data_IF_057310206540
#
_entry.id   IF_057310206540
#
_cell.length_a   1.000
_cell.length_b   1.000
_cell.length_c   1.000
_cell.angle_alpha   90.00
_cell.angle_beta   90.00
_cell.angle_gamma   90.00
#
_symmetry.space_group_name_H-M   'P 1'
#
loop_
_entity.id
_entity.type
_entity.pdbx_description
1 polymer ?
#
# COMPACT_ATOMS: atom_id res chain seq x y z
N UNK A 1 9.29 -3.05 5.06
CA UNK A 1 8.00 -3.52 4.49
C UNK A 1 6.78 -2.51 4.94
N UNK A 2 5.86 -2.66 3.43
CA UNK A 2 4.74 -1.58 4.07
C UNK A 2 3.45 -2.96 4.24
N UNK A 3 2.64 -2.27 5.20
CA UNK A 3 1.34 -2.56 5.27
C UNK A 3 0.08 -1.93 4.65
N UNK A 4 -0.18 -2.63 4.01
CA UNK A 4 -1.54 -2.09 3.18
C UNK A 4 -2.95 -2.41 3.74
N UNK A 5 -3.92 -2.08 3.82
CA UNK A 5 -6.04 -2.20 3.89
C UNK A 5 -6.16 -2.36 2.68
N UNK A 6 -6.57 -3.67 1.92
CA UNK A 6 -7.36 -3.13 0.69
C UNK A 6 -8.93 -2.89 0.50
N UNK A 7 -9.31 -2.03 -0.15
CA UNK A 7 -10.74 -1.06 -0.39
C UNK A 7 -10.65 -0.13 0.63
N UNK A 8 -9.58 0.49 0.72
CA UNK A 8 -9.39 1.60 1.86
C UNK A 8 -8.27 2.44 1.70
N UNK A 9 -8.18 3.65 2.40
CA UNK A 9 -6.88 4.46 1.55
C UNK A 9 -6.09 4.42 2.79
N UNK A 10 -4.73 4.49 2.53
CA UNK A 10 -3.44 3.85 3.16
C UNK A 10 -3.07 5.20 3.27
N UNK A 11 -2.22 5.31 4.58
CA UNK A 11 -1.22 6.29 4.69
C UNK A 11 0.60 5.69 4.91
N UNK A 12 1.17 6.23 3.72
CA UNK A 12 2.64 5.04 3.67
C UNK A 12 3.34 6.48 4.12
N UNK A 13 4.56 6.07 4.51
CA UNK A 13 5.48 7.12 5.32
C UNK A 13 6.83 5.88 4.39
N UNK A 14 7.57 6.73 3.59
CA UNK A 14 8.84 6.21 3.04
C UNK A 14 10.15 7.09 3.03
N UNK A 15 10.94 6.42 2.58
CA UNK A 15 12.57 6.99 2.68
C UNK A 15 13.02 6.37 1.60
N UNK A 16 12.80 6.80 0.11
CA UNK A 16 13.34 5.96 -1.25
C UNK A 16 14.58 5.94 -0.58
N UNK A 17 15.26 5.10 -1.45
CA UNK A 17 16.71 4.21 -1.45
C UNK A 17 17.10 5.38 -2.79
N UNK A 18 16.97 5.56 -3.28
CA UNK A 18 17.42 6.62 -4.59
C UNK A 18 15.98 7.81 -4.94
N UNK A 19 16.34 8.71 -4.73
CA UNK A 19 15.39 10.15 -4.20
C UNK A 19 15.45 10.34 -5.96
N UNK A 20 14.23 9.86 -6.53
CA UNK A 20 14.50 10.36 -8.47
C UNK A 20 14.08 11.46 -8.24
N UNK A 21 14.21 12.72 -9.89
CA UNK A 21 14.20 13.61 -9.51
C UNK A 21 13.43 14.29 -11.30
N UNK A 22 13.35 13.41 -11.80
CA UNK A 22 12.74 13.75 -13.21
C UNK A 22 11.60 13.18 -13.37
N UNK A 23 10.87 12.45 -12.73
CA UNK A 23 9.47 12.27 -12.92
C UNK A 23 8.47 13.23 -12.11
N UNK A 24 7.07 13.47 -12.46
CA UNK A 24 6.18 13.86 -11.82
C UNK A 24 5.58 13.24 -11.11
N UNK A 25 5.75 11.60 -11.05
CA UNK A 25 4.65 10.64 -9.97
C UNK A 25 6.01 10.07 -9.81
N UNK A 26 5.16 8.94 -8.60
CA UNK A 26 5.68 7.64 -8.83
C UNK A 26 4.93 6.52 -9.49
N UNK A 27 5.17 5.42 -9.76
CA UNK A 27 4.22 3.61 -9.36
C UNK A 27 4.73 3.11 -9.05
N UNK A 28 3.63 2.74 -7.58
CA UNK A 28 3.65 2.01 -6.82
C UNK A 28 3.21 0.50 -7.51
N UNK A 29 4.04 -0.32 -8.24
CA UNK A 29 3.76 -1.46 -8.75
C UNK A 29 3.55 -2.96 -7.57
N UNK A 30 3.08 -3.43 -7.07
CA UNK A 30 2.33 -4.65 -6.17
C UNK A 30 2.34 -5.64 -7.05
N UNK A 31 2.89 -6.89 -6.63
CA UNK A 31 3.32 -8.22 -7.63
C UNK A 31 2.87 -9.15 -6.63
N UNK A 32 1.59 -9.98 -6.62
CA UNK A 32 1.15 -10.61 -5.56
C UNK A 32 2.46 -12.08 -6.20
N UNK A 33 3.19 -12.41 -4.85
CA UNK A 33 3.93 -13.26 -5.10
C UNK A 33 3.41 -14.84 -5.45
N UNK A 34 1.47 -14.83 -4.72
CA UNK A 34 1.37 -16.18 -5.26
C UNK A 34 0.64 -16.32 -6.39
N UNK A 35 0.17 -14.78 -7.10
CA UNK A 35 -0.24 -15.49 -8.38
C UNK A 35 0.59 -14.61 -9.74
N UNK A 36 1.48 -14.02 -9.08
CA UNK A 36 2.34 -13.43 -10.38
C UNK A 36 1.36 -12.33 -10.93
N UNK A 37 0.84 -11.80 -10.49
CA UNK A 37 0.21 -10.44 -11.26
C UNK A 37 0.47 -9.26 -10.72
N UNK A 38 0.30 -8.25 -11.68
CA UNK A 38 0.66 -7.11 -11.14
C UNK A 38 -0.44 -5.89 -10.66
N UNK A 39 -0.31 -4.81 -9.89
CA UNK A 39 -1.44 -3.58 -9.43
C UNK A 39 -0.63 -2.74 -9.82
N UNK A 40 -0.97 -1.51 -10.06
CA UNK A 40 -0.05 -0.30 -10.31
C UNK A 40 -0.99 0.68 -9.28
N UNK A 41 -0.06 1.64 -8.49
CA UNK A 41 -1.17 2.78 -8.24
C UNK A 41 -0.39 4.12 -8.32
N UNK A 42 -0.45 4.99 -8.75
CA UNK A 42 -0.24 6.20 -9.27
C UNK A 42 0.08 7.49 -7.81
N UNK A 43 0.97 7.65 -7.72
CA UNK A 43 1.27 8.91 -6.60
C UNK A 43 1.97 9.76 -7.16
N UNK A 44 0.97 10.98 -6.92
CA UNK A 44 1.64 12.10 -7.66
C UNK A 44 2.77 12.60 -6.58
N UNK A 45 3.87 13.16 -7.16
CA UNK A 45 4.96 13.93 -6.09
C UNK A 45 4.44 15.18 -5.54
N UNK A 46 3.38 15.80 -5.92
CA UNK A 46 3.21 17.34 -5.56
C UNK A 46 1.99 17.27 -4.35
N UNK A 47 1.57 15.92 -4.41
CA UNK A 47 0.50 14.98 -3.61
C UNK A 47 1.55 14.58 -1.77
N UNK A 48 2.49 14.94 -2.01
CA UNK A 48 3.48 14.38 -0.72
C UNK A 48 3.23 15.45 0.37
N UNK A 49 2.66 14.84 1.67
CA UNK A 49 2.08 15.84 2.83
C UNK A 49 3.12 15.72 4.03
N UNK A 50 4.30 14.94 3.44
CA UNK A 50 5.52 15.16 4.47
C UNK A 50 5.81 16.70 4.50
N UNK A 51 6.63 17.53 6.28
CA UNK A 51 6.82 18.61 6.07
C UNK A 51 8.32 18.54 6.28
N UNK A 52 8.84 17.56 5.85
CA UNK A 52 10.35 17.23 6.28
C UNK A 52 10.75 16.70 4.75
N UNK A 53 10.42 17.26 3.97
CA UNK A 53 10.58 16.59 2.21
C UNK A 53 11.99 15.82 2.07
N UNK A 54 12.75 16.75 2.71
CA UNK A 54 14.70 16.09 2.48
C UNK A 54 14.53 14.89 3.46
N UNK A 55 13.87 14.56 4.08
CA UNK A 55 14.28 13.27 5.22
C UNK A 55 13.04 12.27 4.58
N UNK A 56 11.86 12.40 4.77
CA UNK A 56 11.06 11.25 4.50
C UNK A 56 9.44 12.10 3.47
N UNK A 57 9.12 11.12 2.44
CA UNK A 57 7.65 11.46 1.83
C UNK A 57 6.78 10.52 2.90
N UNK A 58 5.36 11.68 2.58
CA UNK A 58 4.08 11.13 3.06
C UNK A 58 3.05 11.14 2.21
N UNK A 59 2.55 9.97 1.69
CA UNK A 59 1.45 9.94 0.65
C UNK A 59 0.11 9.46 1.48
N UNK A 60 -0.87 9.77 0.72
CA UNK A 60 -2.07 8.67 0.94
C UNK A 60 -2.85 8.04 -0.59
N UNK A 61 -2.69 7.13 -0.14
CA UNK A 61 -2.72 6.02 -1.18
C UNK A 61 -4.31 5.12 -0.93
N UNK A 62 -4.98 5.40 -2.05
CA UNK A 62 -6.28 4.68 -2.29
C UNK A 62 -6.01 3.22 -2.91
N UNK A 63 -6.05 2.04 -2.23
CA UNK A 63 -5.54 0.91 -2.31
C UNK A 63 -7.27 0.44 -2.52
N UNK A 64 -7.19 -0.51 -3.63
CA UNK A 64 -8.62 -0.89 -4.31
C UNK A 64 -9.03 -2.43 -3.47
N UNK A 65 -9.95 -2.79 -3.97
CA UNK A 65 -10.30 -4.33 -4.25
C UNK A 65 -8.51 -5.34 -4.63
N UNK A 66 -7.62 -5.36 -3.76
CA UNK A 66 -7.49 -6.38 -4.04
C UNK A 66 -7.15 -7.52 -2.98
N UNK A 67 -6.35 -8.65 -3.21
CA UNK A 67 -6.52 -9.68 -2.44
C UNK A 67 -5.66 -9.67 -1.04
N UNK A 68 -5.99 -10.25 0.17
CA UNK A 68 -4.93 -10.52 1.09
C UNK A 68 -3.77 -11.39 0.90
N UNK A 69 -3.00 -10.86 1.36
CA UNK A 69 -1.62 -11.63 0.71
C UNK A 69 -0.87 -11.06 1.05
N UNK A 70 1.00 -11.28 0.72
CA UNK A 70 2.03 -10.77 0.63
C UNK A 70 2.30 -10.52 -0.93
N UNK A 71 3.40 -9.22 -1.24
CA UNK A 71 3.57 -8.80 -2.43
C UNK A 71 4.76 -8.30 -2.19
N UNK A 72 5.33 -8.49 -3.63
CA UNK A 72 6.90 -7.91 -3.84
C UNK A 72 5.57 -6.25 -4.59
N UNK A 73 7.04 -5.79 -3.88
CA UNK A 73 6.66 -4.00 -4.41
C UNK A 73 7.81 -3.24 -5.28
N UNK A 74 7.38 -2.55 -6.16
CA UNK A 74 8.56 -1.70 -6.88
C UNK A 74 8.16 -0.58 -7.21
N UNK A 75 8.57 0.64 -6.91
CA UNK A 75 8.39 2.26 -6.97
C UNK A 75 9.28 2.51 -8.32
N UNK A 76 8.36 2.83 -9.72
CA UNK A 76 9.04 3.36 -10.26
C UNK A 76 9.04 4.98 -10.56
N UNK A 77 9.75 6.16 -10.74
CA UNK A 77 9.92 7.47 -11.15
C UNK A 77 9.06 7.41 -13.05
N UNK A 78 8.27 8.16 -13.16
CA UNK A 78 8.06 8.36 -14.38
C UNK A 78 7.27 9.62 -14.36
N UNK A 79 6.91 9.93 -15.88
CA UNK A 79 5.91 11.22 -15.89
C UNK A 79 4.73 10.66 -16.32
N UNK A 80 4.56 8.91 -16.83
CA UNK A 80 3.68 8.22 -17.96
C UNK A 80 3.11 6.80 -17.48
N UNK A 81 4.36 5.93 -17.50
CA UNK A 81 3.71 4.00 -17.33
C UNK A 81 5.41 3.68 -16.87
N UNK A 82 5.02 2.41 -15.87
CA UNK A 82 5.87 1.85 -15.62
C UNK A 82 7.15 0.95 -16.63
N UNK A 83 6.41 1.38 -17.98
CA UNK A 83 7.57 0.96 -18.98
C UNK A 83 8.29 2.11 -19.76
N UNK A 84 7.73 2.78 -19.40
CA UNK A 84 8.82 4.56 -19.71
C UNK A 84 9.85 4.97 -18.26
N UNK A 85 9.40 4.27 -17.52
CA UNK A 85 10.07 4.37 -16.04
C UNK A 85 12.11 4.62 -16.38
N UNK A 86 12.77 5.70 -16.42
CA UNK A 86 14.09 5.08 -16.39
C UNK A 86 14.76 4.90 -15.33
N UNK A 87 14.05 4.58 -14.30
CA UNK A 87 14.65 4.11 -12.68
C UNK A 87 13.57 3.38 -11.56
N UNK A 88 13.75 2.46 -10.68
CA UNK A 88 13.12 2.00 -9.68
C UNK A 88 14.12 2.50 -8.57
N UNK A 89 13.03 3.13 -7.78
CA UNK A 89 13.10 4.11 -6.81
C UNK A 89 13.60 3.63 -5.71
N UNK A 90 12.98 2.29 -5.38
CA UNK A 90 12.45 1.25 -4.23
C UNK A 90 11.96 0.27 -4.56
N UNK A 91 12.62 -0.80 -3.95
CA UNK A 91 11.88 -2.17 -4.11
C UNK A 91 11.35 -2.83 -2.81
N UNK A 92 10.71 -3.67 -2.48
CA UNK A 92 10.58 -4.38 -0.94
C UNK A 92 9.85 -5.31 -1.17
N UNK A 93 9.24 -5.52 0.40
CA UNK A 93 8.13 -6.11 0.85
C UNK A 93 6.64 -5.57 1.20
N UNK A 94 5.73 -6.22 0.59
CA UNK A 94 4.30 -5.40 1.51
C UNK A 94 3.34 -6.47 1.88
N UNK A 95 2.48 -6.22 2.51
CA UNK A 95 1.63 -7.32 3.21
C UNK A 95 -0.30 -6.40 3.07
N UNK A 96 -0.92 -7.06 2.42
CA UNK A 96 -2.13 -6.59 2.09
C UNK A 96 -3.23 -7.20 2.95
N UNK A 97 -3.59 -6.47 3.88
CA UNK A 97 -4.73 -7.07 4.27
C UNK A 97 -6.74 -7.03 4.25
N UNK A 98 -7.09 -7.33 4.65
CA UNK A 98 -8.54 -7.02 4.25
C UNK A 98 -8.90 -6.61 5.75
N UNK A 99 -9.75 -5.12 5.48
CA UNK A 99 -10.53 -4.20 6.79
C UNK A 99 -11.14 -5.60 7.48
N UNK A 100 -11.31 -5.19 9.09
CA UNK A 100 -12.19 -6.74 9.34
C UNK A 100 -13.43 -6.14 9.57
N UNK A 101 -13.62 -7.46 7.91
CA UNK A 101 -15.39 -7.89 8.19
C UNK A 101 -16.03 -8.62 9.60
N UNK A 102 -16.19 -7.60 10.38
CA UNK A 102 -17.21 -8.00 11.54
C UNK A 102 -16.95 -9.29 11.84
N UNK A 103 -16.47 -9.43 12.87
CA UNK A 103 -16.27 -10.53 13.80
C UNK A 103 -17.89 -10.97 14.60
N UNK A 104 -18.38 -11.60 14.31
CA UNK A 104 -19.89 -12.11 14.48
C UNK A 104 -20.08 -12.91 16.22
N UNK A 105 -20.02 -11.91 17.11
CA UNK A 105 -19.47 -12.34 18.41
C UNK A 105 -21.02 -13.17 19.10
N UNK A 106 -21.52 -14.00 18.77
CA UNK A 106 -22.51 -14.41 19.26
C UNK A 106 -22.47 -14.36 20.64
N UNK A 107 -23.36 -13.81 21.65
CA UNK A 107 -23.59 -14.20 23.54
C UNK A 107 -24.60 -15.47 23.22
N UNK A 108 -24.32 -16.55 24.02
CA UNK A 108 -24.50 -17.58 24.75
C UNK A 108 -25.11 -16.77 26.23
N UNK A 109 -26.22 -16.81 26.64
CA UNK A 109 -26.47 -16.28 27.94
C UNK A 109 -26.86 -17.92 28.41
N UNK A 110 -26.51 -18.49 29.73
CA UNK A 110 -26.91 -19.26 30.38
C UNK A 110 -27.54 -19.03 31.85
N UNK A 111 -28.89 -19.46 31.62
CA UNK A 111 -29.70 -18.99 33.12
C UNK A 111 -29.82 -20.37 33.78
N UNK A 112 -29.68 -20.00 34.60
CA UNK A 112 -29.50 -21.10 35.85
C UNK A 112 -31.02 -20.56 36.78
N UNK A 113 -31.65 -22.19 37.16
CA UNK A 113 -32.72 -21.94 37.34
C UNK A 113 -32.69 -22.27 39.11
N UNK A 114 -32.82 -21.46 39.95
CA UNK A 114 -32.45 -21.97 41.43
C UNK A 114 -33.69 -22.20 42.20
N UNK A 115 -33.62 -23.82 42.56
CA UNK A 115 -34.71 -24.72 42.88
C UNK A 115 -35.49 -24.15 44.26
#
# INVERSE_FOLDING_TARGET
MIYLTASSTNTIVVTWTQRASSGSKYILRLTSIAKNMDTDFTILKSANLSSYTDRYDKFEIAVGAIEKGSYNYEVYDTNTTVGAALAVVETGLAFVQIATTDINTYQNTITYKTL
#
